data_IF_331694461930
#
_entry.id   IF_331694461930
#
_cell.length_a   1.000
_cell.length_b   1.000
_cell.length_c   1.000
_cell.angle_alpha   90.00
_cell.angle_beta   90.00
_cell.angle_gamma   90.00
#
_symmetry.space_group_name_H-M   'P 1'
#
loop_
_entity.id
_entity.type
_entity.pdbx_description
1 polymer ?
#
# COMPACT_ATOMS: atom_id res chain seq x y z
N UNK A 1 0.66 -24.40 9.85
CA UNK A 1 0.08 -24.30 8.41
C UNK A 1 0.90 -22.46 8.18
N UNK A 2 2.41 -22.85 7.77
CA UNK A 2 2.77 -21.72 7.32
C UNK A 2 1.80 -20.82 5.83
N UNK A 3 1.83 -20.02 5.88
CA UNK A 3 1.70 -18.97 4.79
C UNK A 3 2.32 -18.73 4.05
N UNK A 4 3.41 -18.92 3.12
CA UNK A 4 4.18 -18.73 2.44
C UNK A 4 3.87 -17.88 1.63
N UNK A 5 4.14 -16.16 1.76
CA UNK A 5 4.22 -14.98 1.55
C UNK A 5 4.91 -15.23 -0.01
N UNK A 6 4.57 -15.13 -1.15
CA UNK A 6 5.35 -15.28 -2.15
C UNK A 6 5.89 -13.67 -2.54
N UNK A 7 6.81 -12.87 -1.65
CA UNK A 7 7.15 -11.62 -1.96
C UNK A 7 8.53 -11.65 -2.79
N UNK A 8 7.95 -11.32 -4.10
CA UNK A 8 9.10 -11.58 -5.81
C UNK A 8 9.66 -11.07 -5.54
N UNK A 9 11.39 -11.03 -5.48
CA UNK A 9 11.94 -9.83 -6.06
C UNK A 9 13.24 -10.77 -6.76
N UNK A 10 13.07 -9.49 -7.33
CA UNK A 10 14.24 -10.11 -9.09
C UNK A 10 15.77 -10.41 -8.93
N UNK A 11 16.28 -11.20 -8.76
CA UNK A 11 18.02 -10.85 -8.60
C UNK A 11 18.31 -11.04 -9.99
N UNK A 12 18.57 -9.85 -10.34
CA UNK A 12 19.39 -9.92 -11.49
C UNK A 12 19.41 -8.36 -12.22
N UNK A 13 20.49 -8.22 -12.99
CA UNK A 13 20.44 -6.75 -13.45
C UNK A 13 20.19 -7.01 -14.80
N UNK A 14 18.87 -6.02 -15.51
CA UNK A 14 18.30 -5.70 -17.00
C UNK A 14 19.19 -5.30 -17.55
N UNK A 15 20.11 -6.03 -18.64
CA UNK A 15 21.23 -5.17 -19.69
C UNK A 15 20.46 -5.83 -20.86
N UNK A 16 19.78 -4.97 -20.85
CA UNK A 16 19.73 -5.29 -22.67
C UNK A 16 18.33 -4.29 -23.12
N UNK A 17 18.13 -3.52 -24.48
CA UNK A 17 17.01 -2.47 -24.65
C UNK A 17 16.42 -3.00 -25.82
N UNK A 18 15.62 -4.31 -25.90
CA UNK A 18 15.29 -5.28 -27.29
C UNK A 18 13.68 -5.75 -26.18
N UNK A 19 12.13 -5.72 -26.51
CA UNK A 19 11.25 -6.26 -25.98
C UNK A 19 11.24 -7.69 -26.52
N UNK A 20 11.82 -8.60 -25.88
CA UNK A 20 10.98 -10.31 -25.41
C UNK A 20 11.20 -10.62 -24.49
N UNK A 21 9.78 -10.77 -23.51
CA UNK A 21 9.88 -10.88 -22.08
C UNK A 21 9.14 -12.46 -21.79
N UNK A 22 10.24 -13.37 -22.61
CA UNK A 22 9.67 -14.71 -22.25
C UNK A 22 11.56 -15.56 -22.64
N UNK A 23 11.35 -15.95 -21.43
CA UNK A 23 12.87 -16.68 -21.20
C UNK A 23 14.28 -15.97 -21.02
N UNK A 24 14.28 -15.33 -20.19
CA UNK A 24 15.39 -15.10 -19.46
C UNK A 24 15.72 -16.31 -18.49
N UNK A 25 16.13 -17.31 -19.03
CA UNK A 25 16.86 -17.91 -18.07
C UNK A 25 17.99 -17.72 -17.11
N UNK A 26 17.71 -17.24 -16.22
CA UNK A 26 18.44 -16.68 -14.90
C UNK A 26 17.49 -16.00 -13.73
N UNK A 27 16.11 -15.55 -13.73
CA UNK A 27 15.30 -15.16 -12.71
C UNK A 27 15.25 -16.18 -12.05
N UNK A 28 15.64 -16.29 -10.92
CA UNK A 28 15.35 -17.23 -9.77
C UNK A 28 14.72 -17.05 -9.37
N UNK A 29 13.61 -17.17 -8.11
CA UNK A 29 12.06 -16.64 -7.90
C UNK A 29 12.56 -17.70 -6.68
N UNK A 30 13.14 -16.72 -5.34
CA UNK A 30 13.57 -17.20 -4.33
C UNK A 30 11.84 -17.11 -3.11
N UNK A 31 11.46 -17.63 -2.64
CA UNK A 31 10.41 -17.72 -1.44
C UNK A 31 11.09 -17.06 -0.38
N UNK A 32 10.52 -16.20 0.32
CA UNK A 32 10.85 -15.47 1.76
C UNK A 32 9.98 -16.32 2.76
N UNK A 33 10.06 -15.61 4.03
CA UNK A 33 9.42 -16.26 5.29
C UNK A 33 8.75 -14.81 5.88
N UNK A 34 7.54 -14.27 5.93
CA UNK A 34 7.04 -12.95 6.31
C UNK A 34 7.15 -12.85 7.48
N UNK A 35 7.15 -11.44 8.33
CA UNK A 35 7.18 -11.51 10.05
C UNK A 35 5.77 -11.96 10.85
N UNK A 36 4.83 -12.44 9.98
CA UNK A 36 3.63 -13.12 10.52
C UNK A 36 2.64 -13.95 9.44
N UNK A 37 2.37 -14.79 10.25
CA UNK A 37 1.05 -15.45 9.35
C UNK A 37 -0.14 -14.75 9.19
N UNK A 38 -0.37 -13.42 8.20
CA UNK A 38 -1.18 -12.32 7.97
C UNK A 38 -1.80 -12.86 6.63
N UNK A 39 -2.88 -12.19 6.12
CA UNK A 39 -3.30 -11.89 4.55
C UNK A 39 -2.29 -10.53 4.27
N UNK A 40 -1.19 -10.75 3.56
CA UNK A 40 -0.45 -9.22 3.23
C UNK A 40 -1.09 -9.20 1.62
N UNK A 41 -1.80 -7.96 1.68
CA UNK A 41 -2.43 -7.82 0.55
C UNK A 41 -1.80 -6.53 -0.18
N UNK A 42 -0.36 -5.78 -0.12
CA UNK A 42 -0.55 -5.06 -0.37
C UNK A 42 1.31 -4.29 0.03
N UNK A 43 2.03 -3.89 -0.82
CA UNK A 43 3.26 -3.76 -0.74
C UNK A 43 4.23 -2.20 -1.46
N UNK A 44 4.51 -1.63 -0.88
CA UNK A 44 5.15 -0.22 -1.85
C UNK A 44 6.66 -0.20 -0.96
N UNK A 45 7.26 0.52 -1.98
CA UNK A 45 8.82 0.80 -1.16
C UNK A 45 8.64 2.63 -0.96
N UNK A 46 9.66 3.07 -0.36
CA UNK A 46 9.75 4.18 0.78
C UNK A 46 10.34 4.90 1.47
N UNK A 47 10.88 5.56 1.63
CA UNK A 47 11.47 6.42 2.77
C UNK A 47 12.94 4.84 3.16
N UNK A 48 13.32 4.82 2.29
CA UNK A 48 14.22 3.67 2.54
C UNK A 48 13.87 1.98 2.66
N UNK A 49 12.75 2.05 2.38
CA UNK A 49 12.22 0.63 2.98
C UNK A 49 11.22 0.21 2.28
N UNK A 50 10.52 -0.97 2.15
CA UNK A 50 9.26 -2.03 1.82
C UNK A 50 8.49 -2.15 3.19
N UNK A 51 7.38 -1.58 2.77
CA UNK A 51 6.12 -1.80 3.65
C UNK A 51 5.14 -2.29 3.11
N UNK A 52 4.54 -3.43 3.81
CA UNK A 52 3.97 -4.02 3.57
C UNK A 52 2.30 -4.08 4.51
N UNK A 53 1.40 -4.40 3.92
CA UNK A 53 -0.16 -4.50 5.09
C UNK A 53 -0.92 -5.26 4.89
N UNK A 54 -1.65 -5.63 5.75
CA UNK A 54 -2.58 -7.06 5.90
C UNK A 54 -3.72 -6.99 6.06
N UNK A 55 -5.01 -7.74 6.10
CA UNK A 55 -6.16 -7.57 6.23
C UNK A 55 -6.46 -8.00 7.53
N UNK A 56 -5.50 -9.20 8.15
CA UNK A 56 -5.85 -10.02 9.14
C UNK A 56 -4.29 -10.07 10.33
N UNK A 57 -4.90 -10.46 11.49
CA UNK A 57 -3.66 -10.60 12.49
C UNK A 57 -3.93 -9.41 13.08
N UNK A 58 -2.66 -9.21 14.56
CA UNK A 58 -2.49 -8.54 15.05
C UNK A 58 -1.20 -7.09 15.10
N UNK A 59 -0.58 -8.05 13.72
CA UNK A 59 0.44 -6.93 13.30
C UNK A 59 0.36 -7.25 11.91
N UNK A 60 -0.34 -6.20 11.79
CA UNK A 60 -1.46 -5.63 10.08
C UNK A 60 -0.33 -4.96 9.01
N UNK A 61 0.98 -5.11 9.51
CA UNK A 61 2.39 -3.76 8.87
C UNK A 61 3.50 -4.77 9.55
N UNK A 62 4.45 -4.90 8.24
CA UNK A 62 5.78 -5.54 8.46
C UNK A 62 6.76 -4.41 7.21
N UNK A 63 7.77 -4.64 8.01
CA UNK A 63 8.61 -3.81 6.92
C UNK A 63 9.77 -4.54 6.50
N UNK A 64 10.88 -3.81 5.45
CA UNK A 64 12.04 -4.74 5.30
C UNK A 64 12.79 -3.18 4.24
N UNK A 65 14.27 -3.77 5.10
CA UNK A 65 15.24 -2.54 4.00
C UNK A 65 15.89 -3.63 2.95
N UNK A 66 15.68 -4.77 3.04
CA UNK A 66 16.37 -5.38 1.49
C UNK A 66 15.58 -6.47 1.13
N UNK A 67 13.94 -5.92 1.17
CA UNK A 67 13.38 -7.01 1.02
C UNK A 67 12.98 -8.61 1.03
N UNK A 68 13.93 -9.07 1.94
CA UNK A 68 14.08 -10.72 2.43
C UNK A 68 14.01 -10.51 3.68
N UNK A 69 14.13 -9.95 4.87
CA UNK A 69 14.30 -9.83 6.06
C UNK A 69 12.89 -9.06 6.20
N UNK A 70 12.09 -9.57 7.19
CA UNK A 70 10.49 -8.65 7.47
C UNK A 70 10.29 -8.52 9.05
N UNK A 71 10.37 -7.35 9.02
CA UNK A 71 9.83 -6.89 11.03
C UNK A 71 8.33 -6.54 10.91
N UNK A 72 7.82 -7.40 12.48
CA UNK A 72 6.33 -7.00 12.48
C UNK A 72 6.15 -5.61 12.93
N UNK A 73 5.04 -4.93 12.44
CA UNK A 73 4.41 -3.40 13.41
C UNK A 73 3.34 -3.52 13.61
N UNK A 74 2.96 -2.64 14.40
CA UNK A 74 1.75 -2.23 14.84
C UNK A 74 1.18 -1.18 13.90
N UNK A 75 0.02 -1.78 13.33
CA UNK A 75 -0.89 -0.46 13.00
C UNK A 75 -1.49 0.79 14.23
N UNK A 76 -1.98 1.64 13.51
CA UNK A 76 -2.55 2.25 14.11
C UNK A 76 -4.30 1.78 14.38
N UNK A 77 -5.05 1.08 13.77
CA UNK A 77 -6.28 0.90 14.16
C UNK A 77 -6.53 -0.72 13.22
N UNK A 78 -6.45 -1.56 13.96
CA UNK A 78 -6.88 -3.34 13.51
C UNK A 78 -8.31 -2.73 12.63
N UNK A 79 -7.71 -2.94 11.04
CA UNK A 79 -8.85 -2.89 9.96
C UNK A 79 -8.15 -4.05 9.09
N UNK A 80 -9.26 -4.52 7.99
CA UNK A 80 -8.84 -4.88 6.59
C UNK A 80 -7.67 -3.66 5.93
N UNK A 81 -6.41 -3.79 5.99
CA UNK A 81 -5.71 -2.97 5.07
C UNK A 81 -5.47 -4.00 3.75
N UNK A 82 -5.77 -3.24 2.82
CA UNK A 82 -5.68 -3.59 1.29
C UNK A 82 -4.82 -2.57 0.26
N UNK A 83 -4.77 -1.81 0.50
CA UNK A 83 -3.49 -1.17 -0.36
C UNK A 83 -2.68 0.02 0.56
N UNK A 84 -1.33 0.02 0.11
CA UNK A 84 -0.41 1.38 0.83
C UNK A 84 0.32 1.59 -0.54
N UNK A 85 0.37 2.80 -0.43
CA UNK A 85 1.05 4.18 -1.03
C UNK A 85 1.97 5.01 -0.73
N UNK A 86 3.18 5.13 -1.49
CA UNK A 86 4.07 5.86 -0.56
C UNK A 86 4.11 7.25 -2.05
N UNK A 87 4.42 8.62 -1.47
CA UNK A 87 4.48 9.98 -2.01
C UNK A 87 3.90 10.53 -1.19
N UNK A 88 4.01 11.83 -1.96
CA UNK A 88 3.53 13.64 -1.17
C UNK A 88 4.65 14.55 -1.88
N UNK A 89 4.37 15.52 -1.89
CA UNK A 89 5.19 16.77 -2.05
C UNK A 89 6.16 16.52 -1.17
N UNK A 90 7.55 17.29 -1.65
CA UNK A 90 9.24 17.10 -1.33
C UNK A 90 9.27 17.41 -0.42
N UNK A 91 9.84 16.53 0.47
CA UNK A 91 9.91 16.50 2.37
C UNK A 91 8.74 15.89 2.58
N UNK A 92 7.45 15.96 2.43
CA UNK A 92 6.47 15.64 3.27
C UNK A 92 5.75 14.22 2.68
N UNK A 93 6.68 13.25 2.22
CA UNK A 93 6.09 12.29 1.67
C UNK A 93 5.74 11.12 2.75
N UNK A 94 4.90 10.74 2.75
CA UNK A 94 4.48 9.66 3.51
C UNK A 94 3.76 8.16 3.06
N UNK A 95 3.67 7.14 3.47
CA UNK A 95 3.11 5.98 3.39
C UNK A 95 1.18 6.00 3.76
N UNK A 96 0.99 5.91 2.98
CA UNK A 96 -0.51 5.26 2.69
C UNK A 96 -1.56 4.73 2.33
N UNK A 97 -2.15 4.32 3.69
CA UNK A 97 -2.48 3.04 3.63
C UNK A 97 -4.41 3.17 4.02
N UNK A 98 -4.93 2.54 2.94
CA UNK A 98 -6.53 2.42 3.02
C UNK A 98 -7.46 1.00 3.33
N UNK A 99 -8.50 1.08 3.68
CA UNK A 99 -9.01 -0.10 4.59
C UNK A 99 -10.59 -0.24 4.02
N UNK A 100 -10.76 -2.15 4.45
CA UNK A 100 -12.02 -2.03 3.73
C UNK A 100 -13.18 -2.15 4.53
N UNK A 101 -13.05 -1.97 5.85
CA UNK A 101 -13.73 -1.55 6.88
C UNK A 101 -13.61 -0.82 7.90
N UNK A 102 -14.34 -0.10 8.68
CA UNK A 102 -14.26 0.67 9.65
C UNK A 102 -15.55 1.80 9.47
N UNK A 103 -15.37 2.84 10.51
CA UNK A 103 -16.33 3.71 10.54
C UNK A 103 -15.11 5.29 11.02
N UNK A 104 -14.93 6.36 9.80
CA UNK A 104 -14.63 7.32 10.05
C UNK A 104 -12.86 7.31 10.07
N UNK A 105 -12.57 5.72 10.06
CA UNK A 105 -11.17 5.44 10.18
C UNK A 105 -10.51 4.49 9.38
N UNK A 106 -10.95 4.87 8.08
CA UNK A 106 -10.09 3.64 6.94
C UNK A 106 -9.22 4.16 6.49
N UNK A 107 -8.36 5.11 7.49
CA UNK A 107 -7.31 5.48 6.41
C UNK A 107 -5.85 5.56 7.19
N UNK A 108 -5.32 5.28 7.34
CA UNK A 108 -3.70 5.34 8.10
C UNK A 108 -2.52 5.68 7.17
N UNK A 109 -1.51 6.77 7.98
CA UNK A 109 -0.37 7.68 7.17
C UNK A 109 0.68 7.07 8.52
N UNK A 110 1.89 6.78 8.15
CA UNK A 110 3.40 7.09 8.65
C UNK A 110 4.03 7.37 7.73
N UNK A 111 5.29 8.52 8.34
CA UNK A 111 6.25 8.92 7.22
C UNK A 111 7.63 7.89 7.43
N UNK A 112 7.53 7.44 8.46
CA UNK A 112 8.98 6.02 8.56
C UNK A 112 8.31 4.52 8.21
N UNK A 113 7.12 4.24 8.27
CA UNK A 113 6.59 2.76 8.06
C UNK A 113 6.69 2.13 9.09
N UNK A 114 6.87 2.91 10.43
CA UNK A 114 7.35 2.01 11.44
C UNK A 114 5.81 2.51 12.56
N UNK A 115 5.52 3.85 12.96
CA UNK A 115 4.52 4.42 13.09
C UNK A 115 3.48 5.40 12.38
N UNK A 116 2.30 4.29 12.96
CA UNK A 116 1.10 4.77 12.21
C UNK A 116 0.53 5.88 12.67
N UNK A 117 -0.53 6.23 12.08
CA UNK A 117 -1.37 7.65 12.21
C UNK A 117 -3.13 7.04 11.69
N UNK A 118 -3.94 6.75 12.61
CA UNK A 118 -5.20 6.78 11.88
C UNK A 118 -5.32 8.23 11.52
N UNK A 119 -6.50 7.80 10.54
CA UNK A 119 -7.44 9.22 9.80
C UNK A 119 -8.37 8.94 9.41
N UNK A 120 -9.54 10.50 9.25
CA UNK A 120 -10.58 10.05 8.76
C UNK A 120 -10.56 10.07 7.32
N UNK A 121 -11.61 8.74 6.79
CA UNK A 121 -11.92 8.35 5.25
C UNK A 121 -13.28 9.35 4.74
N UNK A 122 -12.75 10.07 3.72
CA UNK A 122 -13.89 10.95 3.39
C UNK A 122 -15.20 10.40 3.11
N UNK A 123 -15.94 9.09 3.17
CA UNK A 123 -16.68 8.06 3.22
C UNK A 123 -16.39 6.94 3.82
N UNK A 124 -17.24 6.03 4.37
CA UNK A 124 -17.43 4.50 4.98
C UNK A 124 -17.77 3.62 3.74
N UNK A 125 -16.71 3.60 2.73
CA UNK A 125 -16.71 2.87 1.77
C UNK A 125 -15.65 1.82 1.82
N UNK A 126 -16.19 0.71 0.89
CA UNK A 126 -14.59 -0.51 1.11
C UNK A 126 -13.35 -0.02 0.25
N UNK A 127 -12.67 0.81 0.58
CA UNK A 127 -11.39 1.10 -0.32
C UNK A 127 -10.51 -0.26 -0.47
N UNK A 128 -10.57 -0.33 -1.66
CA UNK A 128 -9.35 -1.20 -1.99
C UNK A 128 -7.84 -1.01 -2.89
N UNK A 129 -7.89 0.12 -3.40
CA UNK A 129 -6.56 0.38 -3.89
C UNK A 129 -6.11 1.88 -3.43
N UNK A 130 -5.10 2.44 -3.42
CA UNK A 130 -4.53 3.67 -3.41
C UNK A 130 -3.49 3.71 -4.66
N UNK A 131 -3.28 5.09 -5.07
CA UNK A 131 -1.49 5.22 -5.80
C UNK A 131 -1.74 6.99 -5.59
N UNK A 132 -0.34 7.29 -5.78
CA UNK A 132 -0.20 8.52 -5.79
C UNK A 132 0.79 8.60 -6.61
N UNK A 133 0.49 10.33 -7.50
CA UNK A 133 0.88 10.57 -8.64
C UNK A 133 -0.21 11.61 -9.17
N UNK A 134 0.51 11.86 -10.74
CA UNK A 134 -0.46 12.79 -11.12
C UNK A 134 0.65 13.61 -12.32
N UNK A 135 0.17 14.44 -12.83
CA UNK A 135 1.08 15.95 -13.46
C UNK A 135 1.96 16.68 -12.88
N UNK A 136 2.94 16.89 -13.06
CA UNK A 136 4.00 17.73 -12.11
C UNK A 136 3.54 18.84 -11.68
N UNK A 137 3.25 18.78 -9.96
CA UNK A 137 2.73 19.70 -9.23
C UNK A 137 1.13 19.91 -9.10
N UNK A 138 0.71 18.83 -9.47
CA UNK A 138 -0.46 18.33 -9.26
C UNK A 138 -1.20 17.03 -8.78
N UNK A 139 0.41 16.28 -8.78
CA UNK A 139 0.26 14.67 -7.94
C UNK A 139 -0.77 14.75 -6.74
N UNK A 140 -1.32 13.96 -5.98
CA UNK A 140 -2.54 13.69 -5.29
C UNK A 140 -2.34 11.97 -5.18
N UNK A 141 -3.04 11.64 -3.90
CA UNK A 141 -3.07 10.22 -3.63
C UNK A 141 -4.98 10.06 -4.49
N UNK A 142 -5.31 9.02 -4.78
CA UNK A 142 -6.62 8.27 -5.25
C UNK A 142 -6.91 7.21 -4.67
N UNK A 143 -7.96 6.94 -4.01
CA UNK A 143 -8.24 5.37 -3.38
C UNK A 143 -9.76 5.64 -4.33
N UNK A 144 -10.01 3.88 -4.40
CA UNK A 144 -11.51 3.64 -5.07
C UNK A 144 -11.64 2.93 -4.53
N UNK A 145 -12.77 2.65 -4.28
CA UNK A 145 -13.60 1.48 -4.07
C UNK A 145 -14.30 0.94 -4.40
N UNK A 146 -14.98 -0.80 -4.21
CA UNK A 146 -15.49 -1.34 -4.80
C UNK A 146 -16.98 -1.17 -4.53
N UNK A 147 -17.39 -0.59 -3.63
CA UNK A 147 -18.96 -0.37 -3.82
C UNK A 147 -18.84 0.97 -3.60
N UNK A 148 -20.07 1.81 -2.99
CA UNK A 148 -20.83 3.12 -3.10
C UNK A 148 -21.77 3.45 -3.70
N UNK A 149 -21.99 4.85 -3.85
CA UNK A 149 -23.04 5.57 -4.35
C UNK A 149 -22.36 6.70 -4.89
N UNK A 150 -22.19 7.23 -5.99
CA UNK A 150 -21.56 8.46 -6.24
C UNK A 150 -20.36 9.05 -5.40
N UNK A 151 -19.74 8.27 -4.84
CA UNK A 151 -18.55 8.82 -4.03
C UNK A 151 -17.47 7.45 -4.38
N UNK A 152 -17.37 6.64 -4.76
CA UNK A 152 -16.28 5.01 -5.09
C UNK A 152 -14.70 5.75 -4.94
N UNK A 153 -14.73 7.06 -5.51
CA UNK A 153 -13.62 8.06 -5.80
C UNK A 153 -13.14 8.62 -4.41
N UNK A 154 -11.97 8.76 -3.63
CA UNK A 154 -11.53 10.01 -3.04
C UNK A 154 -10.03 10.32 -3.31
N UNK A 155 -9.80 11.76 -3.13
CA UNK A 155 -8.13 12.12 -3.16
C UNK A 155 -8.17 12.83 -1.98
N UNK A 156 -6.88 13.16 -1.94
CA UNK A 156 -6.26 13.55 -1.08
C UNK A 156 -4.26 14.00 -1.53
N UNK A 157 -3.94 15.59 -1.52
CA UNK A 157 -2.97 16.02 -1.94
C UNK A 157 -1.96 15.92 -0.70
N UNK A 158 -2.44 15.80 0.72
CA UNK A 158 -1.40 15.43 2.14
C UNK A 158 -1.65 13.79 2.70
N UNK A 159 -2.57 13.60 1.91
CA UNK A 159 -2.25 11.75 2.47
C UNK A 159 -3.51 12.02 3.80
N UNK A 160 -4.16 13.10 4.91
CA UNK A 160 -4.53 13.13 5.77
C UNK A 160 -6.06 13.70 5.12
N UNK A 161 -6.16 15.02 4.39
CA UNK A 161 -7.41 15.42 4.48
C UNK A 161 -7.70 14.48 3.23
N UNK A 162 -9.14 13.70 3.14
CA UNK A 162 -9.83 13.45 1.77
C UNK A 162 -11.04 14.18 1.52
N UNK A 163 -11.12 14.42 -0.03
CA UNK A 163 -11.82 14.90 -0.30
C UNK A 163 -12.79 13.57 -0.96
N UNK A 164 -14.12 13.00 -1.06
CA UNK A 164 -15.13 12.23 -1.69
C UNK A 164 -15.33 13.18 -3.18
N UNK A 165 -15.12 12.00 -4.46
CA UNK A 165 -15.44 12.48 -5.40
C UNK A 165 -16.63 11.81 -6.23
N UNK A 166 -17.18 12.56 -6.84
CA UNK A 166 -18.31 11.78 -8.30
C UNK A 166 -17.52 10.86 -8.81
N UNK A 167 -18.12 10.04 -8.80
CA UNK A 167 -17.62 8.60 -9.88
C UNK A 167 -18.90 9.11 -10.08
N UNK A 168 -19.23 8.57 -11.69
CA UNK A 168 -20.24 8.35 -12.68
C UNK A 168 -20.85 7.19 -12.20
N UNK A 169 -22.46 7.78 -12.48
CA UNK A 169 -23.23 6.53 -11.60
C UNK A 169 -22.83 4.56 -12.38
N UNK A 170 -23.42 3.93 -11.75
CA UNK A 170 -23.35 2.54 -12.79
C UNK A 170 -24.89 2.98 -13.16
#
# INVERSE_FOLDING_TARGET
MTVLVTIMTAAGTLTGTTPALADQAGINWTSRTSAADNSWNSVTYGAGKFVAVASTGSNQVMTSTDGITWTSRSQAVARQWRSVAYGGASGSEKFVAVAYDGVGNRVMTSTDGITWTGRTSAADNPWFSVAYGGASGSEKFVAVASSGVGNRVMTSTDGITWTARSSAAD
#
